data_IF_391908280931
#
_entry.id   IF_391908280931
#
_cell.length_a   1.000
_cell.length_b   1.000
_cell.length_c   1.000
_cell.angle_alpha   90.00
_cell.angle_beta   90.00
_cell.angle_gamma   90.00
#
_symmetry.space_group_name_H-M   'P 1'
#
loop_
_entity.id
_entity.type
_entity.pdbx_description
1 polymer ?
#
# COMPACT_ATOMS: atom_id res chain seq x y z
N UNK A 1 -3.05 45.42 2.47
CA UNK A 1 -2.66 45.01 0.91
C UNK A 1 -2.07 43.19 1.57
N UNK A 2 -1.77 43.31 2.39
CA UNK A 2 -1.36 41.70 2.83
C UNK A 2 -2.31 40.26 3.19
N UNK A 3 -3.70 40.93 3.98
CA UNK A 3 -4.56 39.94 3.92
C UNK A 3 -5.22 39.22 2.28
N UNK A 4 -4.84 39.93 1.20
CA UNK A 4 -5.15 39.67 0.10
C UNK A 4 -4.23 38.29 -0.43
N UNK A 5 -3.09 38.74 -0.31
CA UNK A 5 -1.87 37.51 0.14
C UNK A 5 -2.35 36.08 0.48
N UNK A 6 -2.24 36.51 1.97
CA UNK A 6 -2.62 35.39 2.82
C UNK A 6 -3.79 34.66 2.04
N UNK A 7 -4.82 35.08 1.76
CA UNK A 7 -5.98 34.14 1.20
C UNK A 7 -5.95 33.93 0.01
N UNK A 8 -5.14 34.26 -0.77
CA UNK A 8 -4.53 33.42 -2.15
C UNK A 8 -3.94 32.56 -2.10
N UNK A 9 -3.03 32.60 -0.51
CA UNK A 9 -2.09 31.11 -0.30
C UNK A 9 -3.16 30.12 0.52
N UNK A 10 -3.64 30.79 1.16
CA UNK A 10 -4.75 29.87 2.09
C UNK A 10 -5.21 28.64 0.86
N UNK A 11 -6.49 29.49 0.04
CA UNK A 11 -6.78 28.46 -1.53
C UNK A 11 -5.64 27.63 -1.65
N UNK A 12 -4.66 28.11 -2.02
CA UNK A 12 -3.79 27.26 -2.79
C UNK A 12 -3.33 25.99 -1.38
N UNK A 13 -2.89 26.30 -0.59
CA UNK A 13 -2.70 25.30 0.26
C UNK A 13 -4.03 24.84 0.58
N UNK A 14 -5.09 24.97 0.54
CA UNK A 14 -6.35 24.16 0.58
C UNK A 14 -6.28 22.94 -0.64
N UNK A 15 -6.59 23.80 -1.85
CA UNK A 15 -6.31 23.05 -3.15
C UNK A 15 -5.34 21.89 -3.19
N UNK A 16 -4.10 22.35 -2.44
CA UNK A 16 -3.25 21.48 -2.70
C UNK A 16 -3.81 19.79 -1.74
N UNK A 17 -3.88 20.29 -0.49
CA UNK A 17 -4.50 19.34 0.24
C UNK A 17 -5.99 18.69 -0.27
N UNK A 18 -6.59 19.15 -1.53
CA UNK A 18 -7.55 18.29 -1.76
C UNK A 18 -7.13 17.43 -2.67
N UNK A 19 -6.36 18.13 -3.31
CA UNK A 19 -5.22 17.01 -4.68
C UNK A 19 -4.39 16.07 -3.80
N UNK A 20 -3.69 16.54 -2.84
CA UNK A 20 -2.93 15.32 -2.37
C UNK A 20 -3.77 14.19 -1.86
N UNK A 21 -5.44 14.05 -1.50
CA UNK A 21 -6.41 13.61 -0.99
C UNK A 21 -6.84 12.51 -2.33
N UNK A 22 -7.44 13.03 -3.14
CA UNK A 22 -7.87 12.48 -4.00
C UNK A 22 -6.99 12.20 -5.15
N UNK A 23 -5.54 12.02 -4.94
CA UNK A 23 -4.44 11.28 -5.53
C UNK A 23 -4.35 10.09 -4.33
N UNK A 24 -4.62 10.11 -3.48
CA UNK A 24 -4.31 8.88 -2.75
C UNK A 24 -5.73 8.10 -2.64
N UNK A 25 -6.73 8.77 -2.66
CA UNK A 25 -8.04 7.96 -3.42
C UNK A 25 -8.15 7.10 -4.96
N UNK A 26 -7.51 7.44 -5.61
CA UNK A 26 -7.70 7.20 -6.77
C UNK A 26 -5.93 5.87 -6.79
N UNK A 27 -5.68 6.32 -6.22
CA UNK A 27 -4.14 5.38 -5.86
C UNK A 27 -4.86 4.17 -5.73
N UNK A 28 -5.50 4.32 -4.44
CA UNK A 28 -6.24 3.18 -3.48
C UNK A 28 -7.41 2.14 -4.47
N UNK A 29 -8.09 2.99 -5.19
CA UNK A 29 -8.94 2.55 -5.81
C UNK A 29 -8.32 2.03 -7.01
N UNK A 30 -7.30 2.43 -7.81
CA UNK A 30 -6.64 1.16 -8.66
C UNK A 30 -6.05 -0.01 -8.06
N UNK A 31 -5.46 0.26 -6.96
CA UNK A 31 -5.19 -1.16 -6.56
C UNK A 31 -5.75 -2.32 -5.72
N UNK A 32 -7.15 -1.32 -5.51
CA UNK A 32 -8.18 -2.00 -5.14
C UNK A 32 -9.02 -2.98 -6.26
N UNK A 33 -9.21 -2.59 -7.64
CA UNK A 33 -9.43 -2.98 -8.71
C UNK A 33 -8.25 -4.51 -9.25
N UNK A 34 -7.09 -4.03 -9.24
CA UNK A 34 -5.84 -4.73 -9.42
C UNK A 34 -6.08 -6.19 -8.32
N UNK A 35 -6.68 -6.15 -6.90
CA UNK A 35 -6.38 -6.91 -5.94
C UNK A 35 -7.71 -8.01 -6.95
N UNK A 36 -9.08 -7.29 -7.07
CA UNK A 36 -9.98 -7.99 -7.38
C UNK A 36 -10.07 -8.84 -8.67
N UNK A 37 -9.34 -8.05 -9.39
CA UNK A 37 -8.29 -8.81 -10.73
C UNK A 37 -7.50 -10.41 -10.73
N UNK A 38 -6.93 -10.23 -9.62
CA UNK A 38 -6.32 -11.15 -8.99
C UNK A 38 -4.34 -10.97 -9.59
N UNK A 39 -4.39 -9.71 -10.09
CA UNK A 39 -3.25 -9.28 -10.65
C UNK A 39 -2.06 -9.78 -10.04
N UNK A 40 -1.02 -10.62 -10.04
CA UNK A 40 0.34 -10.97 -9.17
C UNK A 40 1.63 -9.81 -9.78
N UNK A 41 1.27 -9.28 -10.85
CA UNK A 41 2.15 -8.14 -10.43
C UNK A 41 1.91 -7.12 -9.40
N UNK A 42 0.84 -6.89 -8.57
CA UNK A 42 0.99 -6.49 -7.07
C UNK A 42 2.02 -7.02 -6.19
N UNK A 43 2.52 -7.83 -6.59
CA UNK A 43 3.74 -8.86 -5.29
C UNK A 43 4.69 -7.85 -5.60
N UNK A 44 5.30 -7.62 -6.92
CA UNK A 44 6.28 -7.05 -6.94
C UNK A 44 6.40 -5.31 -6.82
N UNK A 45 5.21 -4.79 -6.46
CA UNK A 45 5.09 -3.45 -6.65
C UNK A 45 5.82 -2.72 -4.86
N UNK A 46 6.83 -2.10 -5.29
CA UNK A 46 7.27 -1.33 -4.34
C UNK A 46 6.47 -0.44 -3.26
N UNK A 47 5.55 -0.13 -3.95
CA UNK A 47 4.31 0.79 -3.19
C UNK A 47 3.50 0.34 -2.36
N UNK A 48 3.18 -1.19 -2.45
CA UNK A 48 2.40 -2.40 -1.94
C UNK A 48 3.01 -2.59 -0.85
N UNK A 49 2.58 -2.63 0.44
CA UNK A 49 3.13 -3.55 1.21
C UNK A 49 1.97 -4.88 1.29
N UNK A 50 2.49 -5.58 1.18
CA UNK A 50 2.10 -7.59 0.85
C UNK A 50 2.76 -7.92 2.96
N UNK A 51 1.54 -8.33 3.20
CA UNK A 51 1.25 -8.90 4.76
C UNK A 51 1.06 -10.26 4.12
N UNK A 52 1.76 -11.45 4.60
CA UNK A 52 1.32 -12.94 4.40
C UNK A 52 0.60 -12.70 6.21
N UNK A 53 -0.58 -12.85 5.53
CA UNK A 53 -1.61 -13.37 7.03
C UNK A 53 -1.33 -15.63 6.98
N UNK A 54 -0.33 -15.49 7.82
CA UNK A 54 -0.38 -17.31 8.69
C UNK A 54 -1.18 -17.27 9.42
N UNK A 55 -1.93 -18.07 9.64
CA UNK A 55 -2.66 -18.55 10.51
C UNK A 55 -1.65 -19.89 11.19
N UNK A 56 -0.79 -19.25 12.49
CA UNK A 56 -0.01 -20.31 12.65
C UNK A 56 -0.07 -20.31 14.15
N UNK A 57 0.31 -21.08 15.07
CA UNK A 57 -0.21 -21.15 16.45
C UNK A 57 1.13 -19.85 17.59
N UNK A 58 0.58 -19.30 18.46
CA UNK A 58 1.58 -18.53 19.13
C UNK A 58 2.86 -18.99 19.37
N UNK A 59 3.44 -18.31 19.43
CA UNK A 59 5.22 -18.55 18.91
C UNK A 59 5.53 -18.92 17.56
N UNK A 60 5.00 -19.22 16.70
CA UNK A 60 5.61 -19.60 15.20
C UNK A 60 6.15 -18.33 14.92
N UNK A 61 7.11 -18.24 13.92
CA UNK A 61 7.90 -17.60 13.32
C UNK A 61 8.32 -18.28 11.35
N UNK A 62 7.73 -17.18 10.52
CA UNK A 62 7.94 -17.49 9.16
C UNK A 62 9.53 -17.35 9.23
N UNK A 63 9.67 -18.43 8.75
CA UNK A 63 11.47 -18.98 8.37
C UNK A 63 11.33 -19.23 7.08
N UNK A 64 12.37 -18.67 6.20
CA UNK A 64 12.79 -19.20 5.14
C UNK A 64 13.55 -20.48 5.11
N UNK A 65 12.99 -21.73 5.40
CA UNK A 65 13.43 -23.16 5.64
C UNK A 65 13.46 -23.86 3.98
N UNK A 66 14.46 -24.10 3.50
CA UNK A 66 14.86 -24.97 2.63
C UNK A 66 13.58 -26.23 2.79
N UNK A 67 12.81 -26.58 1.89
CA UNK A 67 11.69 -28.02 2.03
C UNK A 67 12.79 -29.54 2.34
N UNK A 68 12.23 -29.52 3.90
CA UNK A 68 13.00 -31.42 3.86
C UNK A 68 12.96 -32.33 3.04
N UNK A 69 13.71 -32.86 2.38
CA UNK A 69 13.43 -34.01 1.44
C UNK A 69 13.74 -34.98 2.54
N UNK A 70 12.14 -35.72 2.18
CA UNK A 70 12.58 -37.04 3.17
C UNK A 70 13.93 -37.95 2.58
N UNK A 71 14.86 -38.23 3.12
CA UNK A 71 15.73 -39.58 3.15
C UNK A 71 15.08 -40.69 3.24
N UNK A 72 15.17 -41.18 2.02
CA UNK A 72 14.36 -42.53 1.89
C UNK A 72 15.56 -43.55 2.38
N UNK A 73 15.67 -44.07 3.44
CA UNK A 73 16.65 -45.55 3.82
C UNK A 73 16.44 -46.63 2.81
#
# INVERSE_FOLDING_TARGET
MNSMLTDIAAILVLFLIVFLIFREIVFRWRIRLRVLMGDAELLNDSRVKVIEIVQAPEGSMAVDAIRMIPIEE
#
